data_IF_968529774684
#
_entry.id   IF_968529774684
#
_cell.length_a   1.000
_cell.length_b   1.000
_cell.length_c   1.000
_cell.angle_alpha   90.00
_cell.angle_beta   90.00
_cell.angle_gamma   90.00
#
_symmetry.space_group_name_H-M   'P 1'
#
loop_
_entity.id
_entity.type
_entity.pdbx_description
1 polymer ?
#
# COMPACT_ATOMS: atom_id res chain seq x y z
N UNK A 1 -12.17 6.16 12.55
CA UNK A 1 -11.48 5.46 12.96
C UNK A 1 -10.70 4.53 11.76
N UNK A 2 -9.40 4.17 11.26
CA UNK A 2 -9.16 4.01 10.16
C UNK A 2 -8.97 2.02 10.54
N UNK A 3 -9.94 1.43 9.96
CA UNK A 3 -10.08 -0.01 10.16
C UNK A 3 -8.89 -0.41 9.62
N UNK A 4 -7.78 0.00 8.65
CA UNK A 4 -6.37 -1.21 8.62
C UNK A 4 -7.02 -1.33 7.01
N UNK A 5 -7.49 -0.56 6.53
CA UNK A 5 -8.00 -0.73 5.31
C UNK A 5 -6.75 -0.79 4.22
N UNK A 6 -6.29 0.40 4.06
CA UNK A 6 -5.10 0.94 3.37
C UNK A 6 -4.10 -0.23 3.41
N UNK A 7 -3.66 -0.76 4.71
CA UNK A 7 -2.56 -1.22 5.30
C UNK A 7 -3.12 -3.21 4.93
N UNK A 8 -4.42 -3.48 5.32
CA UNK A 8 -4.64 -4.86 4.84
C UNK A 8 -4.74 -4.64 3.10
N UNK A 9 -4.91 -4.13 2.28
CA UNK A 9 -4.86 -3.89 0.78
C UNK A 9 -3.22 -3.88 0.48
N UNK A 10 -2.41 -3.26 1.15
CA UNK A 10 -0.95 -3.37 0.71
C UNK A 10 -0.27 -4.41 1.62
N UNK A 11 -1.00 -5.45 2.36
CA UNK A 11 0.12 -6.73 2.73
C UNK A 11 -0.41 -7.78 1.76
N UNK A 12 -2.11 -7.33 1.07
CA UNK A 12 -2.57 -8.32 0.20
C UNK A 12 -1.10 -7.99 -1.58
N UNK A 13 -1.17 -6.85 -1.47
CA UNK A 13 -0.48 -6.61 -3.16
C UNK A 13 0.78 -7.09 -2.86
N UNK A 14 1.63 -7.40 -1.31
CA UNK A 14 2.80 -7.71 -1.46
C UNK A 14 3.02 -9.58 -0.93
N UNK A 15 1.76 -10.16 -0.71
CA UNK A 15 1.43 -11.45 -0.68
C UNK A 15 1.87 -11.81 0.63
N UNK A 16 1.79 -10.44 1.87
CA UNK A 16 2.38 -11.29 2.89
C UNK A 16 1.53 -10.75 4.10
N UNK A 17 1.57 -11.03 5.33
CA UNK A 17 0.59 -10.66 6.23
C UNK A 17 1.50 -9.38 7.28
N UNK A 18 0.81 -8.83 7.73
CA UNK A 18 1.18 -7.65 8.58
C UNK A 18 0.59 -7.55 10.30
N UNK A 19 1.10 -7.04 11.02
CA UNK A 19 0.20 -7.04 12.13
C UNK A 19 0.97 -8.25 13.35
N UNK A 20 0.13 -8.37 14.21
CA UNK A 20 0.39 -9.71 15.21
C UNK A 20 1.32 -9.05 16.14
N UNK A 21 1.95 -9.28 17.12
CA UNK A 21 3.02 -9.06 17.59
C UNK A 21 3.75 -8.41 17.61
N UNK A 22 4.37 -7.13 18.28
CA UNK A 22 4.70 -5.79 18.00
C UNK A 22 5.63 -5.51 19.13
N UNK A 23 7.04 -4.97 19.58
CA UNK A 23 7.15 -4.62 20.45
C UNK A 23 7.25 -3.19 20.65
N UNK A 24 6.77 -1.89 21.48
CA UNK A 24 6.89 -0.95 21.33
C UNK A 24 7.64 -0.45 23.20
N UNK A 25 8.87 0.47 22.99
CA UNK A 25 9.11 1.01 24.30
C UNK A 25 9.48 -0.46 25.62
N UNK A 26 9.90 -1.73 24.67
CA UNK A 26 9.97 -3.04 25.70
C UNK A 26 8.58 -2.95 25.92
N UNK A 27 7.20 -2.71 25.70
CA UNK A 27 5.81 -3.03 25.75
C UNK A 27 5.48 -3.81 24.87
N UNK A 28 5.09 -5.56 25.33
CA UNK A 28 4.66 -6.28 23.68
C UNK A 28 3.40 -5.12 23.23
N UNK A 29 2.88 -5.74 22.39
CA UNK A 29 1.90 -5.17 21.75
C UNK A 29 0.66 -5.67 20.60
N UNK A 30 -0.17 -6.64 21.23
CA UNK A 30 -0.57 -7.36 19.75
C UNK A 30 -1.60 -6.77 18.96
N UNK A 31 -1.23 -6.65 17.32
CA UNK A 31 -2.37 -6.11 16.62
C UNK A 31 -3.02 -6.94 15.83
N UNK A 32 -3.94 -6.76 15.13
CA UNK A 32 -4.85 -7.54 14.14
C UNK A 32 -4.14 -7.47 13.08
N UNK A 33 -3.88 -9.17 12.66
CA UNK A 33 -3.22 -9.54 11.44
C UNK A 33 -4.14 -9.23 10.10
N UNK A 34 -3.49 -8.49 9.43
CA UNK A 34 -3.41 -7.61 8.04
C UNK A 34 -3.00 -8.77 7.22
N UNK A 35 -4.31 -9.00 5.96
CA UNK A 35 -3.55 -9.69 4.78
C UNK A 35 -3.27 -11.56 5.10
N UNK A 36 -3.45 -11.81 3.78
CA UNK A 36 -3.14 -13.60 3.76
C UNK A 36 -2.14 -13.50 3.87
N UNK A 37 -1.13 -14.79 4.59
CA UNK A 37 0.16 -15.10 4.74
C UNK A 37 0.43 -15.97 3.58
N UNK A 38 0.46 -15.84 2.28
CA UNK A 38 0.97 -16.48 1.59
C UNK A 38 2.87 -16.54 1.37
N UNK A 39 3.08 -15.74 2.00
CA UNK A 39 4.37 -16.21 1.76
C UNK A 39 5.00 -15.42 3.50
N UNK A 40 6.13 -15.97 3.91
CA UNK A 40 6.95 -14.96 5.09
C UNK A 40 7.46 -13.78 5.01
N UNK A 41 7.59 -13.03 5.66
CA UNK A 41 7.85 -11.43 5.64
C UNK A 41 9.72 -12.04 5.40
N UNK A 42 9.90 -11.18 4.72
CA UNK A 42 11.77 -10.99 4.74
C UNK A 42 12.20 -9.79 4.14
N UNK A 43 13.71 -9.84 4.64
CA UNK A 43 14.12 -8.15 4.72
C UNK A 43 13.87 -7.60 3.15
N UNK A 44 13.92 -8.34 1.55
CA UNK A 44 13.51 -8.04 0.64
C UNK A 44 12.37 -7.60 0.60
N UNK A 45 11.30 -7.77 1.09
CA UNK A 45 10.03 -6.85 1.31
C UNK A 45 9.91 -5.06 1.33
N UNK A 46 10.78 -4.80 1.88
CA UNK A 46 11.74 -3.39 2.19
C UNK A 46 11.03 -3.07 0.88
N UNK A 47 12.38 -3.12 -0.16
CA UNK A 47 12.09 -3.00 -1.41
C UNK A 47 11.09 -3.23 -2.27
N UNK A 48 10.92 -4.39 -2.27
CA UNK A 48 9.33 -4.74 -2.99
C UNK A 48 8.29 -4.01 -2.33
N UNK A 49 7.93 -3.06 -1.31
CA UNK A 49 6.97 -2.19 -0.86
C UNK A 49 7.66 -0.96 -1.09
N UNK A 50 8.78 -0.85 -1.17
CA UNK A 50 8.82 1.12 -2.04
C UNK A 50 8.81 0.87 -3.43
N UNK A 51 9.06 0.18 -4.20
CA UNK A 51 8.59 -0.72 -5.45
C UNK A 51 7.19 -0.03 -6.27
N UNK A 52 6.32 -0.99 -5.20
CA UNK A 52 5.06 -1.09 -4.98
C UNK A 52 4.52 0.36 -4.99
N UNK A 53 4.94 1.14 -3.94
CA UNK A 53 4.48 2.61 -3.60
C UNK A 53 4.83 2.94 -5.02
N UNK A 54 6.40 3.44 -5.40
CA UNK A 54 6.48 4.06 -6.57
C UNK A 54 5.38 3.57 -7.48
N UNK A 55 5.13 2.68 -7.89
CA UNK A 55 4.64 2.24 -9.08
C UNK A 55 3.31 2.87 -9.40
N UNK A 56 2.68 2.15 -7.95
CA UNK A 56 1.44 2.86 -8.04
C UNK A 56 1.08 4.33 -7.55
N UNK A 57 1.87 4.90 -6.84
CA UNK A 57 1.51 6.63 -7.06
C UNK A 57 2.04 7.08 -8.55
N UNK A 58 3.05 6.65 -9.62
CA UNK A 58 3.33 6.96 -10.78
C UNK A 58 1.91 6.75 -11.54
N UNK A 59 1.48 5.68 -11.59
CA UNK A 59 0.08 4.96 -12.29
C UNK A 59 -1.08 6.22 -12.04
N UNK A 60 -1.34 6.21 -10.96
CA UNK A 60 -2.57 7.03 -10.25
C UNK A 60 -1.86 8.52 -10.72
N UNK A 61 -1.06 9.29 -10.73
CA UNK A 61 -0.48 10.45 -11.16
C UNK A 61 -0.79 10.58 -12.89
N UNK A 62 0.16 9.45 -13.76
CA UNK A 62 -0.42 9.72 -15.09
C UNK A 62 -2.23 9.49 -15.38
N UNK A 63 -3.04 8.38 -14.48
CA UNK A 63 -4.24 8.67 -14.64
C UNK A 63 -5.24 9.77 -14.47
N UNK A 64 -4.61 10.16 -13.44
CA UNK A 64 -4.95 12.12 -13.19
C UNK A 64 -4.55 13.10 -14.14
N UNK A 65 -3.71 12.83 -14.81
CA UNK A 65 -3.13 14.07 -15.58
C UNK A 65 -3.35 13.72 -16.86
N UNK A 66 -4.20 12.27 -17.39
CA UNK A 66 -4.41 11.93 -18.79
C UNK A 66 -6.11 12.41 -18.59
N UNK A 67 -6.72 12.59 -17.58
CA UNK A 67 -8.36 12.74 -17.66
C UNK A 67 -8.39 14.49 -16.90
N UNK A 68 -7.71 15.34 -16.34
CA UNK A 68 -7.43 16.72 -16.71
C UNK A 68 -6.50 17.03 -18.32
N UNK A 69 -5.87 16.70 -18.43
CA UNK A 69 -5.85 17.30 -20.48
C UNK A 69 -7.27 16.47 -21.42
N UNK A 70 -7.59 15.64 -21.34
CA UNK A 70 -8.98 15.30 -21.63
C UNK A 70 -10.03 16.01 -21.23
N UNK A 71 -10.11 16.58 -20.06
CA UNK A 71 -11.29 17.74 -19.77
C UNK A 71 -10.55 18.81 -20.18
N UNK A 72 -9.72 19.34 -20.33
CA UNK A 72 -8.84 20.79 -20.46
C UNK A 72 -9.30 20.50 -22.32
N UNK A 73 -9.18 19.67 -23.13
CA UNK A 73 -9.33 19.59 -24.43
C UNK A 73 -10.20 19.81 -24.93
N UNK A 74 -11.62 19.24 -24.06
CA UNK A 74 -13.16 19.41 -24.27
C UNK A 74 -13.56 20.74 -23.62
N UNK A 75 -12.78 21.48 -23.09
CA UNK A 75 -13.49 22.71 -22.64
C UNK A 75 -12.95 24.09 -23.82
N UNK A 76 -11.59 23.54 -24.66
CA UNK A 76 -11.24 24.44 -25.35
C UNK A 76 -11.61 24.37 -27.11
N UNK A 77 -12.47 22.88 -27.45
CA UNK A 77 -13.28 22.80 -28.37
C UNK A 77 -14.82 23.38 -28.52
#
# INVERSE_FOLDING_TARGET
PNSAWSESCFAGALGVQLGGAATYENIPVERPLLGDPRRPLARHDILRATRLLFSVAGLTFLIILSGIIALWSRMSG
#
